data_IF_461053108851
#
_entry.id   IF_461053108851
#
_cell.length_a   1.000
_cell.length_b   1.000
_cell.length_c   1.000
_cell.angle_alpha   90.00
_cell.angle_beta   90.00
_cell.angle_gamma   90.00
#
_symmetry.space_group_name_H-M   'P 1'
#
loop_
_entity.id
_entity.type
_entity.pdbx_description
1 polymer ?
#
# COMPACT_ATOMS: atom_id res chain seq x y z
N UNK A 1 -15.65 1.64 -3.53
CA UNK A 1 -14.16 1.87 -2.99
C UNK A 1 -14.56 1.39 -1.39
N UNK A 2 -13.46 0.64 -0.73
CA UNK A 2 -13.96 0.34 0.55
C UNK A 2 -12.36 0.14 1.50
N UNK A 3 -11.93 1.28 1.03
CA UNK A 3 -9.94 0.71 1.36
C UNK A 3 -9.88 2.31 2.64
N UNK A 4 -10.75 3.16 2.46
CA UNK A 4 -10.69 4.28 3.89
C UNK A 4 -12.01 4.40 4.14
N UNK A 5 -12.39 5.14 5.66
CA UNK A 5 -13.50 4.95 6.27
C UNK A 5 -14.82 4.46 6.07
N UNK A 6 -15.24 3.50 6.85
CA UNK A 6 -16.66 2.92 6.53
C UNK A 6 -17.75 4.18 6.96
N UNK A 7 -17.74 4.24 7.95
CA UNK A 7 -19.18 5.09 8.93
C UNK A 7 -19.12 6.06 8.21
N UNK A 8 -18.11 6.66 7.41
CA UNK A 8 -18.24 8.21 6.77
C UNK A 8 -19.91 8.71 6.78
N UNK A 9 -20.19 9.52 7.33
CA UNK A 9 -21.23 10.74 7.88
C UNK A 9 -21.80 11.26 6.27
N UNK A 10 -22.83 10.79 5.48
CA UNK A 10 -23.22 11.48 4.15
C UNK A 10 -24.71 11.79 4.14
N UNK A 11 -24.93 13.27 3.40
CA UNK A 11 -26.55 12.94 2.79
C UNK A 11 -26.71 12.22 2.03
N UNK A 12 -27.67 11.87 1.24
CA UNK A 12 -28.41 11.71 0.35
C UNK A 12 -27.48 11.49 -1.09
N UNK A 13 -27.34 12.89 -1.17
CA UNK A 13 -26.04 12.93 -2.85
C UNK A 13 -24.69 12.74 -2.52
N UNK A 14 -24.40 12.03 -1.36
CA UNK A 14 -22.95 11.77 -1.33
C UNK A 14 -22.17 12.62 -0.88
N UNK A 15 -22.67 13.93 -0.57
CA UNK A 15 -21.55 14.86 0.36
C UNK A 15 -21.30 14.30 1.34
N UNK A 16 -20.27 14.91 2.32
CA UNK A 16 -19.74 14.49 3.77
C UNK A 16 -20.29 15.48 4.49
N UNK A 17 -21.05 14.98 5.56
CA UNK A 17 -21.47 15.90 6.68
C UNK A 17 -20.63 16.26 7.86
N UNK A 18 -19.75 15.18 8.07
CA UNK A 18 -18.57 15.51 9.08
C UNK A 18 -17.48 14.78 8.86
N UNK A 19 -16.46 15.92 8.64
CA UNK A 19 -15.17 15.88 8.52
C UNK A 19 -14.39 14.83 9.49
N UNK A 20 -14.78 14.90 10.69
CA UNK A 20 -14.32 13.52 11.35
C UNK A 20 -14.93 11.95 11.43
N UNK A 21 -15.94 12.22 10.70
CA UNK A 21 -16.13 10.53 9.91
C UNK A 21 -15.03 10.16 9.65
N UNK A 22 -14.17 11.23 8.71
CA UNK A 22 -13.10 10.26 7.93
C UNK A 22 -11.61 9.82 8.71
N UNK A 23 -12.13 10.18 10.51
CA UNK A 23 -11.13 9.65 11.55
C UNK A 23 -10.71 7.73 10.56
N UNK A 24 -9.43 7.23 10.82
CA UNK A 24 -8.89 5.93 11.62
C UNK A 24 -10.06 5.18 12.29
N UNK A 25 -10.10 6.14 13.65
CA UNK A 25 -10.51 5.68 14.88
C UNK A 25 -11.71 6.80 14.92
N UNK A 26 -13.14 6.26 15.04
CA UNK A 26 -14.31 6.60 15.81
C UNK A 26 -14.12 7.32 17.20
N UNK A 27 -15.19 8.27 17.26
CA UNK A 27 -14.65 8.57 19.47
C UNK A 27 -14.55 8.05 19.95
N UNK A 28 -15.17 6.55 19.98
CA UNK A 28 -15.32 5.69 21.20
C UNK A 28 -13.53 4.96 21.25
N UNK A 29 -12.78 5.26 20.15
CA UNK A 29 -11.43 4.67 20.02
C UNK A 29 -11.80 3.14 18.95
N UNK A 30 -12.82 2.67 18.52
CA UNK A 30 -12.56 1.67 17.65
C UNK A 30 -12.46 2.24 16.22
N UNK A 31 -12.20 1.13 15.11
CA UNK A 31 -11.29 0.91 13.87
C UNK A 31 -12.39 1.16 13.23
N UNK A 32 -12.92 2.77 12.48
CA UNK A 32 -13.25 3.11 11.45
C UNK A 32 -13.31 1.93 9.96
N UNK A 33 -12.18 0.86 9.96
CA UNK A 33 -11.79 0.38 8.86
C UNK A 33 -12.52 -0.56 8.18
N UNK A 34 -11.94 -1.18 7.14
CA UNK A 34 -12.55 -2.38 6.97
C UNK A 34 -11.80 -3.71 7.33
N UNK A 35 -13.26 -4.17 7.58
CA UNK A 35 -13.43 -5.64 8.93
C UNK A 35 -14.14 -7.15 8.10
N UNK A 36 -13.54 -7.63 6.87
CA UNK A 36 -12.02 -7.82 6.96
C UNK A 36 -11.69 -7.03 6.07
N UNK A 37 -10.47 -6.70 5.78
CA UNK A 37 -9.41 -5.81 5.27
C UNK A 37 -9.48 -6.13 3.51
N UNK A 38 -9.77 -5.40 2.73
CA UNK A 38 -9.82 -6.30 1.50
C UNK A 38 -8.37 -6.25 0.74
N UNK A 39 -9.02 -7.35 -0.12
CA UNK A 39 -7.64 -8.14 -0.54
C UNK A 39 -7.41 -8.00 -2.26
N UNK A 40 -5.97 -7.84 -2.44
CA UNK A 40 -5.79 -7.37 -4.11
C UNK A 40 -4.74 -8.92 -4.25
N UNK A 41 -5.90 -9.68 -5.29
CA UNK A 41 -5.33 -11.06 -5.32
C UNK A 41 -4.42 -11.64 -6.70
N UNK A 42 -3.49 -12.33 -6.82
CA UNK A 42 -2.83 -12.22 -8.02
C UNK A 42 -2.94 -11.28 -9.03
N UNK A 43 -2.66 -9.83 -9.00
CA UNK A 43 -2.52 -9.07 -9.27
C UNK A 43 -0.90 -8.71 -10.27
N UNK A 44 -0.74 -8.55 -11.54
CA UNK A 44 0.44 -8.72 -11.74
C UNK A 44 0.42 -7.22 -12.93
N UNK A 45 1.64 -7.00 -12.63
CA UNK A 45 2.44 -5.67 -13.19
C UNK A 45 3.52 -5.72 -13.95
N UNK A 46 3.59 -5.19 -15.15
CA UNK A 46 4.69 -5.60 -15.95
C UNK A 46 5.07 -4.23 -16.95
N UNK A 47 6.30 -3.50 -16.30
CA UNK A 47 6.31 -2.21 -17.35
C UNK A 47 5.61 -0.99 -16.72
N UNK A 48 4.44 -1.21 -15.52
CA UNK A 48 4.02 0.05 -15.35
C UNK A 48 4.76 1.07 -14.47
N UNK A 49 4.61 2.14 -14.99
CA UNK A 49 5.53 3.73 -13.99
C UNK A 49 4.92 3.85 -12.77
N UNK A 50 3.82 3.39 -12.69
CA UNK A 50 2.82 3.49 -10.83
C UNK A 50 2.29 2.51 -10.88
N UNK A 51 2.78 1.66 -9.72
CA UNK A 51 2.87 0.61 -8.94
C UNK A 51 2.67 0.70 -7.47
N UNK A 52 1.45 0.38 -6.87
CA UNK A 52 1.28 0.44 -5.71
C UNK A 52 0.12 2.05 -5.60
N UNK A 53 0.15 2.65 -4.47
CA UNK A 53 -0.65 3.70 -3.50
C UNK A 53 -0.02 4.40 -2.94
N UNK A 54 -0.98 6.05 -2.95
CA UNK A 54 -0.16 6.73 -2.01
C UNK A 54 -0.75 6.59 -0.43
N UNK A 55 -1.92 6.48 -0.19
CA UNK A 55 -2.41 6.60 0.90
C UNK A 55 -3.56 5.51 0.83
N UNK A 56 -3.23 3.93 1.60
CA UNK A 56 -4.44 3.12 1.44
C UNK A 56 -4.05 2.48 2.60
N UNK A 57 -5.47 2.32 3.85
CA UNK A 57 -5.39 1.79 5.27
C UNK A 57 -5.89 0.03 4.66
N UNK A 58 -6.77 -0.77 5.19
CA UNK A 58 -7.37 -2.11 4.98
C UNK A 58 -7.27 -2.59 3.77
N UNK A 59 -6.16 -2.52 2.85
CA UNK A 59 -6.04 -3.67 2.13
C UNK A 59 -4.81 -4.40 2.07
N UNK A 60 -4.78 -5.76 1.45
CA UNK A 60 -3.80 -6.65 1.70
C UNK A 60 -3.25 -6.96 0.30
N UNK A 61 -2.37 -6.57 -0.02
CA UNK A 61 -1.95 -7.58 -1.60
C UNK A 61 -1.10 -9.26 -1.34
N UNK A 62 -1.89 -9.98 -2.31
CA UNK A 62 -1.86 -11.67 -1.68
C UNK A 62 -1.48 -11.70 -3.28
N UNK A 63 -0.23 -12.59 -3.30
CA UNK A 63 0.15 -13.30 -4.41
C UNK A 63 0.64 -12.18 -5.44
N UNK A 64 1.09 -11.19 -4.81
CA UNK A 64 1.04 -9.72 -6.36
C UNK A 64 2.44 -10.17 -7.04
N UNK A 65 2.69 -9.97 -8.70
CA UNK A 65 3.93 -10.24 -9.15
C UNK A 65 3.89 -9.10 -9.67
N UNK A 66 5.40 -8.28 -9.74
CA UNK A 66 5.74 -7.56 -10.20
C UNK A 66 6.72 -7.25 -10.98
N UNK A 67 7.12 -6.88 -12.26
CA UNK A 67 8.22 -7.47 -13.01
C UNK A 67 8.83 -5.91 -14.17
N UNK A 68 9.67 -5.81 -13.75
CA UNK A 68 10.19 -4.09 -14.24
C UNK A 68 9.39 -3.25 -14.40
N UNK A 69 9.16 -2.87 -13.04
CA UNK A 69 7.90 -1.33 -12.99
C UNK A 69 9.34 -0.73 -12.32
N UNK A 70 8.36 0.40 -12.63
CA UNK A 70 9.56 1.69 -12.65
C UNK A 70 10.14 2.01 -10.87
N UNK A 71 9.19 0.76 -10.00
CA UNK A 71 9.66 1.07 -8.58
C UNK A 71 9.01 -0.69 -8.33
N UNK A 72 9.56 -1.54 -7.25
CA UNK A 72 8.89 -2.30 -6.90
C UNK A 72 7.35 -2.11 -6.47
N UNK A 73 7.19 -1.50 -5.30
CA UNK A 73 5.83 -0.62 -4.90
C UNK A 73 6.21 0.56 -4.70
N UNK A 74 5.06 1.32 -4.60
CA UNK A 74 5.04 2.61 -4.20
C UNK A 74 4.49 2.69 -2.64
N UNK A 75 4.21 2.98 -2.12
CA UNK A 75 3.07 3.15 -0.83
C UNK A 75 3.55 4.12 0.01
N UNK A 76 2.94 5.26 0.53
CA UNK A 76 3.63 6.28 1.32
C UNK A 76 2.96 6.36 2.57
N UNK A 77 1.67 6.07 3.09
CA UNK A 77 1.00 6.34 4.37
C UNK A 77 -0.15 5.01 3.96
N UNK A 78 0.01 4.16 5.30
CA UNK A 78 -1.02 3.38 6.05
C UNK A 78 -1.42 3.13 7.01
N UNK A 79 -2.22 2.36 7.98
CA UNK A 79 -2.33 1.73 9.22
C UNK A 79 -2.57 0.23 9.87
N UNK A 80 -2.21 -0.20 10.87
CA UNK A 80 -2.76 -1.16 11.22
C UNK A 80 -4.20 -1.78 10.83
N UNK A 81 -3.87 -3.36 10.37
CA UNK A 81 -5.13 -3.62 10.23
C UNK A 81 -6.42 -3.65 10.85
N UNK A 82 -7.63 -3.31 10.85
CA UNK A 82 -8.76 -3.31 11.88
C UNK A 82 -9.05 -4.59 12.14
N UNK A 83 -9.09 -5.50 11.08
CA UNK A 83 -9.28 -6.91 11.60
C UNK A 83 -7.79 -7.68 12.20
N UNK A 84 -7.08 -7.03 12.69
CA UNK A 84 -5.63 -7.88 13.27
C UNK A 84 -5.00 -8.36 12.40
N UNK A 85 -5.16 -8.48 11.02
CA UNK A 85 -4.15 -8.99 10.30
C UNK A 85 -2.42 -8.06 10.52
N UNK A 86 -1.06 -9.24 10.14
CA UNK A 86 0.01 -8.37 10.42
C UNK A 86 0.79 -7.07 9.24
N UNK A 87 0.38 -8.37 8.19
CA UNK A 87 1.59 -8.26 6.99
C UNK A 87 0.44 -7.42 5.62
N UNK A 88 0.90 -6.28 5.12
CA UNK A 88 0.41 -5.93 4.20
C UNK A 88 0.69 -6.67 2.82
N UNK A 89 2.04 -6.65 2.85
CA UNK A 89 2.07 -7.46 1.40
C UNK A 89 2.27 -9.12 1.78
N UNK A 90 1.85 -10.26 1.48
CA UNK A 90 1.98 -11.49 1.43
C UNK A 90 2.29 -12.34 0.12
N UNK A 91 3.06 -13.27 0.13
CA UNK A 91 3.78 -14.34 -0.49
C UNK A 91 4.22 -13.60 -1.95
N UNK A 92 4.30 -12.48 -1.99
CA UNK A 92 4.34 -11.93 -3.65
C UNK A 92 5.92 -11.50 -3.91
N UNK A 93 6.18 -11.47 -5.33
CA UNK A 93 7.50 -11.43 -6.18
C UNK A 93 7.24 -9.93 -6.22
N UNK A 94 8.95 -9.66 -6.58
CA UNK A 94 9.11 -8.23 -7.25
C UNK A 94 10.13 -8.69 -8.23
N UNK A 95 10.52 -8.68 -9.35
CA UNK A 95 11.21 -8.85 -10.26
C UNK A 95 12.17 -7.79 -11.03
N UNK A 96 12.90 -8.23 -11.42
CA UNK A 96 13.73 -7.41 -12.25
C UNK A 96 14.85 -7.47 -13.01
N UNK A 97 14.81 -7.60 -14.58
CA UNK A 97 15.73 -7.78 -14.94
C UNK A 97 16.77 -6.87 -15.59
N UNK A 98 17.99 -6.85 -14.93
CA UNK A 98 18.89 -5.99 -15.39
C UNK A 98 19.54 -5.21 -16.91
N UNK A 99 19.29 -6.58 -17.36
CA UNK A 99 19.59 -6.33 -19.09
C UNK A 99 18.12 -5.52 -19.64
N UNK A 100 17.07 -5.40 -19.42
CA UNK A 100 16.27 -4.81 -19.89
C UNK A 100 16.56 -3.26 -20.23
N UNK A 101 16.60 -3.54 -21.84
CA UNK A 101 17.08 -1.98 -22.33
C UNK A 101 16.15 -1.04 -22.10
N UNK A 102 14.86 -1.02 -21.78
CA UNK A 102 14.14 0.04 -21.56
C UNK A 102 14.56 0.80 -20.41
N UNK A 103 15.19 0.52 -19.26
CA UNK A 103 15.84 0.96 -18.45
C UNK A 103 14.89 1.58 -17.07
N UNK A 104 13.38 1.27 -17.13
CA UNK A 104 12.74 1.81 -16.47
C UNK A 104 12.67 1.07 -15.01
N UNK A 105 13.04 -0.16 -15.22
CA UNK A 105 12.64 -1.63 -14.28
C UNK A 105 14.12 -0.93 -13.05
N UNK A 106 12.82 -0.92 -11.46
CA UNK A 106 13.66 -1.04 -10.42
C UNK A 106 13.17 -2.10 -9.51
N UNK A 107 14.23 -2.43 -8.52
CA UNK A 107 13.55 -3.39 -7.32
C UNK A 107 13.22 -2.56 -6.26
N UNK A 108 13.21 -1.54 -6.47
CA UNK A 108 13.02 -0.26 -4.80
C UNK A 108 11.37 -0.06 -4.65
N UNK A 109 11.27 -0.79 -3.17
CA UNK A 109 10.13 -0.79 -2.39
C UNK A 109 10.74 0.35 -1.55
N UNK A 110 9.01 1.31 -2.20
CA UNK A 110 9.17 2.56 -1.22
C UNK A 110 8.07 2.77 -0.44
N UNK A 111 8.05 2.01 0.88
CA UNK A 111 7.28 1.97 1.71
C UNK A 111 6.60 2.66 2.15
N UNK A 112 5.48 2.86 3.32
CA UNK A 112 5.03 4.05 4.16
C UNK A 112 6.15 3.74 5.78
N UNK A 113 5.87 4.55 6.52
CA UNK A 113 6.16 5.18 7.84
C UNK A 113 5.19 5.58 8.74
N UNK A 114 5.21 4.99 9.70
CA UNK A 114 4.66 6.24 10.77
C UNK A 114 3.89 5.03 12.21
N UNK A 115 3.12 5.50 13.06
CA UNK A 115 2.85 4.93 14.43
C UNK A 115 2.17 3.12 14.21
N UNK A 116 2.76 3.19 12.72
CA UNK A 116 2.03 1.17 12.80
C UNK A 116 3.55 0.46 12.08
N UNK A 117 2.85 -1.01 12.25
CA UNK A 117 4.15 -1.96 11.85
C UNK A 117 3.93 -2.10 9.82
N UNK A 118 4.32 -1.56 9.06
CA UNK A 118 4.32 -2.66 7.64
C UNK A 118 4.84 -3.55 7.49
N UNK A 119 4.45 -4.83 7.82
CA UNK A 119 4.70 -5.94 7.28
C UNK A 119 4.65 -6.12 5.88
N UNK A 120 5.98 -7.40 5.81
CA UNK A 120 5.48 -7.99 4.16
C UNK A 120 6.47 -8.89 4.61
N UNK A 121 5.54 -10.25 3.98
CA UNK A 121 6.07 -11.84 4.44
C UNK A 121 6.05 -12.79 3.32
N UNK A 122 7.17 -14.03 3.10
CA UNK A 122 7.25 -14.48 2.08
C UNK A 122 7.22 -14.24 1.01
N UNK A 123 7.86 -12.58 0.85
CA UNK A 123 7.75 -12.36 -0.43
C UNK A 123 9.27 -12.41 -1.03
N UNK A 124 9.58 -12.42 -2.12
CA UNK A 124 10.62 -12.22 -2.92
C UNK A 124 11.02 -11.48 -3.62
N UNK A 125 12.37 -10.66 -3.01
CA UNK A 125 13.05 -9.22 -4.55
C UNK A 125 13.65 -10.18 -4.89
N UNK A 126 14.31 -10.16 -6.26
CA UNK A 126 15.13 -10.79 -7.02
C UNK A 126 15.39 -9.83 -8.52
N UNK A 127 16.82 -9.72 -9.02
CA UNK A 127 17.68 -8.78 -9.54
C UNK A 127 18.23 -8.01 -9.13
N UNK A 128 18.32 -6.58 -10.42
CA UNK A 128 18.89 -5.31 -9.56
C UNK A 128 19.55 -4.74 -10.92
N UNK A 129 20.23 -3.69 -10.61
CA UNK A 129 20.72 -2.76 -9.23
C UNK A 129 19.26 -2.16 -8.51
N UNK A 130 19.21 -2.35 -7.15
CA UNK A 130 18.38 -1.52 -6.57
C UNK A 130 19.06 0.31 -6.70
N UNK A 131 18.46 1.55 -6.68
CA UNK A 131 18.99 2.51 -6.42
C UNK A 131 19.40 2.86 -4.95
N UNK A 132 18.51 2.68 -4.51
CA UNK A 132 18.80 3.51 -2.39
C UNK A 132 18.70 1.79 -1.72
N UNK A 133 18.15 0.85 -2.34
CA UNK A 133 18.38 -0.26 -1.67
C UNK A 133 16.94 -1.09 -2.01
N UNK A 134 16.61 -1.99 -1.78
CA UNK A 134 15.72 -2.78 -2.41
C UNK A 134 14.42 -2.43 -1.37
N UNK A 135 13.96 -2.09 0.04
CA UNK A 135 13.10 -1.81 0.39
C UNK A 135 13.42 -0.67 1.18
N UNK A 136 12.65 0.32 0.95
CA UNK A 136 13.07 1.69 1.21
C UNK A 136 11.39 2.53 2.27
N UNK A 137 11.53 2.19 3.76
CA UNK A 137 10.88 2.47 4.67
C UNK A 137 10.93 3.89 4.61
N UNK A 138 10.01 4.65 4.38
CA UNK A 138 9.70 6.11 5.10
C UNK A 138 9.82 6.89 3.94
N UNK A 139 10.35 6.43 2.80
CA UNK A 139 10.70 7.62 1.51
C UNK A 139 9.87 8.99 1.66
N UNK A 140 8.96 9.31 1.71
CA UNK A 140 8.39 9.93 2.17
C UNK A 140 7.47 10.82 3.59
N UNK A 141 8.86 10.06 4.94
CA UNK A 141 7.91 10.38 6.35
C UNK A 141 6.36 10.00 6.72
N UNK A 142 6.29 8.90 6.43
CA UNK A 142 4.74 8.65 6.40
C UNK A 142 3.53 9.71 5.87
N UNK A 143 4.20 10.79 5.18
CA UNK A 143 3.26 11.65 4.50
C UNK A 143 2.30 11.56 3.28
N UNK A 144 1.20 10.70 3.01
CA UNK A 144 0.36 10.34 2.40
C UNK A 144 -0.34 11.25 1.16
N UNK A 145 0.23 12.55 1.21
CA UNK A 145 -0.40 12.91 0.40
C UNK A 145 -1.79 14.06 1.26
N UNK A 146 -1.92 15.50 0.85
CA UNK A 146 -3.21 16.25 1.61
C UNK A 146 -4.44 15.51 1.73
N UNK A 147 -4.97 15.61 2.78
CA UNK A 147 -6.30 15.77 2.92
C UNK A 147 -6.86 16.62 4.02
#
# INVERSE_FOLDING_TARGET
>A
DNQYPRNVKRDAQGFLLDKRSCNAFDADGSDNGARPANLIEDEFDWHCMFVGQYAMGDVQYVNYTGVNNAHGMYWKASKNFADGRLNHVVNSRFYNDPTDYIGLGKLDFMGPAGPFTFGIANSVFAGGPAVSGVLIAGQACGLGGAG
#
